data_IF_428712099815
#
_entry.id   IF_428712099815
#
_cell.length_a   1.000
_cell.length_b   1.000
_cell.length_c   1.000
_cell.angle_alpha   90.00
_cell.angle_beta   90.00
_cell.angle_gamma   90.00
#
_symmetry.space_group_name_H-M   'P 1'
#
loop_
_entity.id
_entity.type
_entity.pdbx_description
1 polymer ?
2 water ?
#
# COMPACT_ATOMS: atom_id res chain seq x y z
N UNK A 3 -15.51 -2.63 -8.75
CA UNK A 3 -14.55 -3.06 -7.77
C UNK A 3 -13.86 -1.88 -7.21
N UNK A 4 -13.48 -1.99 -5.95
CA UNK A 4 -13.07 -0.85 -5.18
C UNK A 4 -11.87 -1.22 -4.32
N UNK A 5 -10.82 -0.43 -4.37
CA UNK A 5 -9.58 -0.72 -3.68
C UNK A 5 -9.53 0.06 -2.38
N UNK A 6 -8.86 -0.52 -1.38
CA UNK A 6 -8.56 0.20 -0.14
C UNK A 6 -7.19 -0.31 0.32
N UNK A 7 -6.47 0.51 1.06
CA UNK A 7 -5.17 0.15 1.60
C UNK A 7 -5.22 0.08 3.12
N UNK A 8 -4.33 -0.75 3.68
CA UNK A 8 -4.21 -0.89 5.13
C UNK A 8 -2.73 -1.07 5.45
N UNK A 9 -2.33 -0.62 6.65
CA UNK A 9 -0.99 -0.96 7.16
C UNK A 9 -1.04 -2.32 7.83
N UNK A 10 -0.06 -3.15 7.48
CA UNK A 10 0.20 -4.41 8.16
C UNK A 10 1.33 -4.37 9.15
N UNK A 11 1.78 -3.18 9.53
CA UNK A 11 2.85 -3.03 10.53
C UNK A 11 2.23 -2.54 11.80
N UNK A 12 2.42 -3.23 12.93
CA UNK A 12 1.79 -2.84 14.16
C UNK A 12 2.12 -1.43 14.50
N UNK A 13 1.07 -0.69 14.79
CA UNK A 13 1.26 0.63 15.28
C UNK A 13 1.71 1.70 14.32
N UNK A 14 1.81 1.41 13.04
CA UNK A 14 2.30 2.35 11.99
C UNK A 14 1.13 2.64 11.06
N UNK A 15 0.71 3.90 11.01
CA UNK A 15 -0.36 4.29 10.10
C UNK A 15 0.18 4.63 8.72
N UNK A 16 -0.67 4.48 7.70
CA UNK A 16 -0.21 4.76 6.36
C UNK A 16 0.09 6.24 6.15
N UNK A 17 1.16 6.54 5.42
CA UNK A 17 1.51 7.91 5.07
C UNK A 17 0.78 8.34 3.80
N UNK A 18 0.78 9.65 3.57
CA UNK A 18 0.13 10.17 2.38
C UNK A 18 0.77 9.63 1.11
N UNK A 19 2.07 9.38 1.12
CA UNK A 19 2.75 8.90 -0.08
C UNK A 19 2.23 7.53 -0.52
N UNK A 20 1.76 6.71 0.44
CA UNK A 20 1.09 5.47 0.10
C UNK A 20 -0.34 5.70 -0.34
N UNK A 21 -1.11 6.50 0.41
CA UNK A 21 -2.51 6.76 0.05
C UNK A 21 -2.59 7.40 -1.39
N UNK A 22 -1.63 8.17 -1.79
CA UNK A 22 -1.64 8.75 -3.12
C UNK A 22 -1.54 7.69 -4.22
N UNK A 23 -1.17 6.46 -3.90
CA UNK A 23 -1.08 5.37 -4.86
C UNK A 23 -2.35 4.55 -4.96
N UNK A 24 -3.42 4.89 -4.24
CA UNK A 24 -4.62 4.08 -4.30
C UNK A 24 -5.16 4.06 -5.72
N UNK A 25 -5.42 2.90 -6.33
CA UNK A 25 -6.00 2.90 -7.68
C UNK A 25 -7.42 3.39 -7.71
N UNK A 26 -7.84 3.80 -8.91
CA UNK A 26 -9.24 4.10 -9.17
C UNK A 26 -10.11 2.88 -9.04
N UNK A 27 -11.38 3.10 -8.77
CA UNK A 27 -12.38 2.04 -8.85
C UNK A 27 -12.41 1.50 -10.29
N UNK A 28 -12.74 0.22 -10.42
CA UNK A 28 -13.00 -0.38 -11.71
C UNK A 28 -14.52 -0.33 -11.95
N UNK A 29 -14.89 0.06 -13.18
CA UNK A 29 -16.27 0.12 -13.54
C UNK A 29 -16.81 -1.27 -13.78
N UNK A 30 -18.09 -1.52 -13.46
CA UNK A 30 -18.75 -2.82 -13.71
C UNK A 30 -18.87 -3.06 -15.22
N UNK A 37 -13.09 -10.41 -11.21
CA UNK A 37 -12.28 -9.20 -11.04
C UNK A 37 -10.83 -9.51 -10.56
N UNK A 38 -9.91 -8.68 -11.03
CA UNK A 38 -8.46 -8.71 -10.75
C UNK A 38 -8.09 -7.29 -10.28
N UNK A 39 -7.39 -7.09 -9.18
CA UNK A 39 -7.08 -5.75 -8.72
C UNK A 39 -6.19 -4.98 -9.69
N UNK A 40 -6.31 -3.67 -9.62
CA UNK A 40 -5.36 -2.78 -10.26
C UNK A 40 -4.14 -2.65 -9.37
N UNK A 41 -2.96 -2.79 -9.94
CA UNK A 41 -1.74 -2.63 -9.16
C UNK A 41 -1.53 -1.17 -8.80
N UNK A 42 -0.96 -0.91 -7.62
CA UNK A 42 -0.41 0.42 -7.39
C UNK A 42 0.66 0.76 -8.48
N UNK A 43 0.87 2.05 -8.72
CA UNK A 43 1.87 2.46 -9.71
C UNK A 43 3.28 2.07 -9.32
N UNK A 44 3.54 2.02 -8.03
CA UNK A 44 4.82 1.50 -7.56
C UNK A 44 4.48 0.71 -6.31
N UNK A 45 5.39 -0.20 -5.97
CA UNK A 45 5.24 -1.13 -4.86
C UNK A 45 6.20 -0.81 -3.70
N UNK A 46 6.95 0.28 -3.81
CA UNK A 46 7.83 0.75 -2.75
C UNK A 46 7.72 2.24 -2.72
N UNK A 47 7.58 2.80 -1.50
CA UNK A 47 7.46 4.22 -1.22
C UNK A 47 8.48 4.56 -0.15
N UNK A 48 9.28 5.58 -0.33
CA UNK A 48 10.18 6.08 0.69
C UNK A 48 9.61 7.29 1.38
N UNK A 49 9.75 7.32 2.70
CA UNK A 49 9.37 8.47 3.49
C UNK A 49 10.58 8.92 4.31
N UNK A 50 10.42 10.00 5.04
CA UNK A 50 11.51 10.47 5.90
C UNK A 50 11.90 9.43 6.93
N UNK A 51 10.94 8.62 7.35
CA UNK A 51 11.24 7.67 8.42
C UNK A 51 11.57 6.29 7.98
N UNK A 52 11.38 5.92 6.72
CA UNK A 52 11.69 4.56 6.30
C UNK A 52 11.10 4.25 4.92
N UNK A 53 10.74 2.98 4.77
CA UNK A 53 10.30 2.45 3.48
C UNK A 53 9.01 1.68 3.68
N UNK A 54 8.03 1.94 2.82
CA UNK A 54 6.80 1.18 2.77
C UNK A 54 6.83 0.28 1.53
N UNK A 55 6.46 -0.98 1.73
CA UNK A 55 6.48 -1.99 0.66
C UNK A 55 5.12 -2.65 0.56
N UNK A 56 4.63 -2.76 -0.67
CA UNK A 56 3.34 -3.36 -0.90
C UNK A 56 3.44 -4.87 -0.78
N UNK A 57 2.57 -5.46 0.01
CA UNK A 57 2.61 -6.90 0.20
C UNK A 57 1.77 -7.64 -0.80
N UNK A 58 0.47 -7.39 -0.82
CA UNK A 58 -0.46 -8.04 -1.74
C UNK A 58 -1.86 -7.52 -1.47
N UNK A 59 -2.77 -7.84 -2.38
CA UNK A 59 -4.20 -7.67 -2.17
C UNK A 59 -4.85 -8.94 -1.66
N UNK A 60 -5.88 -8.75 -0.86
CA UNK A 60 -6.81 -9.83 -0.50
C UNK A 60 -8.23 -9.31 -0.77
N UNK A 61 -9.02 -10.18 -1.36
CA UNK A 61 -10.33 -9.87 -1.87
C UNK A 61 -11.48 -10.04 -0.82
N UNK A 71 -17.07 -5.79 -5.16
CA UNK A 71 -15.82 -6.44 -4.80
C UNK A 71 -14.94 -5.38 -4.17
N UNK A 72 -14.32 -5.77 -3.08
CA UNK A 72 -13.36 -4.92 -2.39
C UNK A 72 -12.04 -5.62 -2.36
N UNK A 73 -11.01 -4.93 -2.82
CA UNK A 73 -9.64 -5.40 -2.74
C UNK A 73 -8.93 -4.57 -1.69
N UNK A 74 -8.41 -5.26 -0.66
CA UNK A 74 -7.68 -4.65 0.40
C UNK A 74 -6.19 -4.89 0.23
N UNK A 75 -5.41 -3.85 0.01
CA UNK A 75 -3.99 -3.97 -0.22
C UNK A 75 -3.20 -3.61 1.04
N UNK A 76 -2.39 -4.55 1.50
CA UNK A 76 -1.58 -4.35 2.71
C UNK A 76 -0.20 -3.83 2.34
N UNK A 77 0.23 -2.78 3.08
CA UNK A 77 1.56 -2.25 2.99
C UNK A 77 2.27 -2.45 4.33
N UNK A 78 3.58 -2.71 4.28
CA UNK A 78 4.42 -2.94 5.47
C UNK A 78 5.53 -1.90 5.51
N UNK A 79 5.91 -1.49 6.71
CA UNK A 79 6.92 -0.47 6.95
C UNK A 79 8.21 -1.08 7.48
N UNK A 80 9.33 -0.59 6.96
CA UNK A 80 10.66 -0.91 7.47
C UNK A 80 11.31 0.42 7.87
N UNK A 81 11.70 0.59 9.14
CA UNK A 81 12.35 1.84 9.53
C UNK A 81 13.65 2.06 8.79
N UNK A 82 13.98 3.34 8.59
CA UNK A 82 15.26 3.69 8.00
C UNK A 82 16.38 3.06 8.82
N UNK A 83 17.41 2.54 8.13
CA UNK A 83 18.52 1.95 8.87
C UNK A 83 19.22 2.96 9.73
N UNK A 84 19.66 2.53 10.91
CA UNK A 84 20.48 3.40 11.72
C UNK A 84 21.92 2.95 11.71
N UNK A 85 22.79 3.88 11.86
CA UNK A 85 24.23 3.65 11.89
C UNK A 85 24.68 3.80 13.33
N UNK A 86 25.28 2.74 13.85
CA UNK A 86 25.85 2.70 15.15
C UNK A 86 27.22 2.00 14.98
#
# INVERSE_FOLDING_TARGET
>A
GPAMHEFVSGTPGKELPQEVKDLLPADQTDLKDGSQSTPTQPSKTEVKTAEGTWSFKSYDKTSETINEADVHFVGTWEFTPAPTYKAT
#
